data_IF_065905576634
#
_entry.id   IF_065905576634
#
_cell.length_a   1.000
_cell.length_b   1.000
_cell.length_c   1.000
_cell.angle_alpha   90.00
_cell.angle_beta   90.00
_cell.angle_gamma   90.00
#
_symmetry.space_group_name_H-M   'P 1'
#
loop_
_entity.id
_entity.type
_entity.pdbx_description
1 polymer ?
#
# COMPACT_ATOMS: atom_id res chain seq x y z
N UNK A 1 -1.40 15.89 28.48
CA UNK A 1 -1.67 15.74 27.15
C UNK A 1 -0.93 14.28 27.36
N UNK A 2 -1.68 13.12 27.81
CA UNK A 2 -1.35 11.61 27.79
C UNK A 2 -1.34 11.27 25.74
N UNK A 3 -1.14 9.65 25.80
CA UNK A 3 -0.99 9.23 24.39
C UNK A 3 -2.15 9.12 23.91
N UNK A 4 -3.57 8.55 24.55
CA UNK A 4 -4.65 8.17 24.77
C UNK A 4 -5.69 9.76 24.46
N UNK A 5 -5.30 10.64 25.16
CA UNK A 5 -5.48 12.44 24.90
C UNK A 5 -5.13 12.95 23.53
N UNK A 6 -4.07 12.58 22.94
CA UNK A 6 -3.11 13.23 21.82
C UNK A 6 -4.14 12.64 20.50
N UNK A 7 -4.40 11.60 20.19
CA UNK A 7 -4.77 10.91 18.86
C UNK A 7 -6.21 11.94 18.92
N UNK A 8 -7.33 11.72 19.29
CA UNK A 8 -8.41 12.63 19.72
C UNK A 8 -8.24 13.91 19.17
N UNK A 9 -7.36 14.59 20.10
CA UNK A 9 -6.34 15.80 20.02
C UNK A 9 -6.10 16.65 18.56
N UNK A 10 -5.21 15.63 17.94
CA UNK A 10 -4.82 15.43 16.69
C UNK A 10 -5.58 15.77 15.36
N UNK A 11 -6.63 14.65 15.75
CA UNK A 11 -7.92 14.57 14.83
C UNK A 11 -8.46 15.89 14.76
N UNK A 12 -9.06 16.55 15.78
CA UNK A 12 -9.45 18.25 15.61
C UNK A 12 -8.75 19.30 15.29
N UNK A 13 -7.16 19.18 15.42
CA UNK A 13 -6.84 20.23 15.31
C UNK A 13 -5.91 19.85 13.33
N UNK A 14 -6.36 18.47 12.55
CA UNK A 14 -6.44 18.30 11.32
C UNK A 14 -7.81 18.61 10.96
N UNK A 15 -9.13 18.51 11.07
CA UNK A 15 -10.22 19.39 10.82
C UNK A 15 -10.19 20.90 10.80
N UNK A 16 -9.76 21.21 11.85
CA UNK A 16 -9.47 22.89 12.03
C UNK A 16 -8.52 23.33 11.09
N UNK A 17 -7.38 22.78 10.75
CA UNK A 17 -6.47 22.91 9.92
C UNK A 17 -5.91 22.02 9.18
N UNK A 18 -6.02 21.67 8.08
CA UNK A 18 -5.69 20.55 6.95
C UNK A 18 -3.91 20.67 7.01
N UNK A 19 -3.35 21.83 6.99
CA UNK A 19 -1.94 22.40 6.88
C UNK A 19 -1.41 21.14 7.82
N UNK A 20 -1.53 21.57 9.50
CA UNK A 20 -1.50 20.89 10.41
C UNK A 20 -0.80 19.38 10.55
N UNK A 21 -1.62 18.46 9.61
CA UNK A 21 -1.12 17.44 9.20
C UNK A 21 0.62 16.79 9.11
N UNK A 22 1.25 17.69 8.38
CA UNK A 22 2.59 17.03 8.38
C UNK A 22 3.28 16.92 9.78
N UNK A 23 3.28 17.99 10.39
CA UNK A 23 3.88 18.25 12.08
C UNK A 23 3.62 16.98 12.66
N UNK A 24 1.51 16.94 12.63
CA UNK A 24 1.34 15.84 13.65
C UNK A 24 1.41 14.42 13.01
N UNK A 25 1.73 14.11 11.73
CA UNK A 25 2.24 12.82 11.84
C UNK A 25 3.30 12.38 12.01
N UNK A 26 4.47 13.81 11.75
CA UNK A 26 6.04 13.25 12.22
C UNK A 26 6.10 13.34 13.89
N UNK A 27 4.92 14.26 14.81
CA UNK A 27 4.81 13.99 16.09
C UNK A 27 4.34 12.69 16.46
N UNK A 28 3.85 12.01 15.63
CA UNK A 28 3.30 10.37 16.26
C UNK A 28 3.85 9.38 16.41
N UNK A 29 5.16 9.35 16.08
CA UNK A 29 5.98 8.39 16.61
C UNK A 29 6.45 8.50 17.74
N UNK A 30 7.16 10.02 18.03
CA UNK A 30 7.67 10.22 19.52
C UNK A 30 6.57 10.04 20.37
N UNK A 31 5.00 10.41 20.47
CA UNK A 31 3.99 10.60 21.26
C UNK A 31 3.42 9.15 21.75
N UNK A 32 3.13 8.09 20.99
CA UNK A 32 2.42 7.01 20.43
C UNK A 32 3.24 5.62 20.54
N UNK A 33 4.81 6.04 20.41
CA UNK A 33 5.92 4.54 19.82
C UNK A 33 4.85 3.65 19.22
N UNK A 34 4.92 2.82 19.28
CA UNK A 34 4.49 1.56 18.33
C UNK A 34 3.02 1.24 18.19
N UNK A 35 2.44 2.59 18.47
CA UNK A 35 1.43 2.69 18.24
C UNK A 35 1.09 3.68 16.94
N UNK A 36 2.13 4.93 16.70
CA UNK A 36 2.22 5.59 15.95
C UNK A 36 1.58 5.26 14.16
N UNK A 37 2.05 4.43 13.79
CA UNK A 37 1.51 3.45 12.91
C UNK A 37 -0.25 3.41 12.31
N UNK A 38 -0.95 3.01 13.07
CA UNK A 38 -1.96 2.77 13.25
C UNK A 38 -3.00 4.39 13.38
N UNK A 39 -2.30 5.49 14.48
CA UNK A 39 -2.48 6.45 14.39
C UNK A 39 -2.52 7.53 13.12
N UNK A 40 -0.82 7.46 12.55
CA UNK A 40 -1.06 7.78 11.39
C UNK A 40 -2.13 7.60 10.28
N UNK A 41 -2.57 6.79 10.09
CA UNK A 41 -4.03 5.74 9.25
C UNK A 41 -4.81 6.47 9.30
N UNK A 42 -5.18 6.78 10.95
CA UNK A 42 -6.47 7.44 11.34
C UNK A 42 -6.74 8.87 11.16
N UNK A 43 -5.30 9.39 11.33
CA UNK A 43 -4.90 11.04 11.28
C UNK A 43 -5.70 11.62 9.60
N UNK A 44 -4.61 10.57 8.20
CA UNK A 44 -4.61 10.39 6.80
C UNK A 44 -6.69 10.48 6.77
N UNK A 45 -6.95 9.32 6.96
CA UNK A 45 -8.02 8.88 6.84
C UNK A 45 -9.05 10.33 7.58
N UNK A 46 -8.82 10.72 8.60
CA UNK A 46 -10.02 11.51 8.94
C UNK A 46 -9.61 13.27 8.27
N UNK A 47 -7.79 13.34 7.59
CA UNK A 47 -8.23 14.65 6.78
C UNK A 47 -8.47 14.02 5.53
N UNK A 48 -8.66 12.83 4.65
CA UNK A 48 -8.99 12.44 3.49
C UNK A 48 -10.92 12.60 3.26
N UNK A 49 -11.40 13.17 4.23
CA UNK A 49 -13.12 13.29 4.38
C UNK A 49 -12.53 15.18 4.12
N UNK A 50 -11.86 15.43 4.39
CA UNK A 50 -11.90 17.16 4.50
C UNK A 50 -12.15 17.44 2.17
N UNK A 51 -12.60 18.79 2.11
CA UNK A 51 -13.02 18.91 1.03
C UNK A 51 -11.73 18.93 0.37
N UNK A 52 -10.66 19.62 0.52
CA UNK A 52 -8.93 20.08 -0.02
C UNK A 52 -8.14 18.54 0.46
N UNK A 53 -8.69 17.53 1.10
CA UNK A 53 -7.77 16.57 2.32
C UNK A 53 -7.46 15.64 0.73
N UNK A 54 -7.72 15.06 -0.07
CA UNK A 54 -7.19 13.96 -0.32
C UNK A 54 -5.60 15.02 -1.65
N UNK A 55 -5.56 16.20 -1.52
CA UNK A 55 -4.42 16.48 -1.95
C UNK A 55 -3.70 16.60 -0.97
N UNK A 56 -4.11 17.06 0.14
CA UNK A 56 -2.90 16.74 1.35
C UNK A 56 -2.47 15.61 1.49
N UNK A 57 -3.58 14.58 1.68
CA UNK A 57 -2.69 13.38 1.57
C UNK A 57 -1.79 12.75 0.41
N UNK A 58 -1.88 13.58 -0.61
CA UNK A 58 -1.04 13.12 -1.73
C UNK A 58 0.13 13.96 -1.34
N UNK A 59 0.47 15.41 -0.96
CA UNK A 59 1.22 16.10 -0.72
C UNK A 59 2.04 15.30 0.31
N UNK A 60 1.42 14.52 1.79
CA UNK A 60 2.41 13.65 2.46
C UNK A 60 2.69 12.73 1.68
N UNK A 61 2.55 12.05 1.03
CA UNK A 61 3.36 10.94 0.09
C UNK A 61 4.34 11.35 -0.25
N UNK A 62 4.38 12.28 -1.20
CA UNK A 62 5.23 12.65 -2.32
C UNK A 62 6.66 13.46 -0.96
N UNK A 63 6.07 14.27 -0.18
CA UNK A 63 7.19 14.55 0.82
C UNK A 63 7.79 14.00 1.76
N UNK A 64 6.86 13.31 2.39
CA UNK A 64 6.92 12.26 3.83
C UNK A 64 7.95 11.13 4.02
N UNK A 65 8.52 10.67 4.72
CA UNK A 65 9.34 9.04 5.39
C UNK A 65 8.93 8.32 4.93
N UNK A 66 9.08 7.39 4.78
CA UNK A 66 8.37 5.57 4.60
C UNK A 66 7.73 5.39 5.13
N UNK A 67 7.85 5.60 6.64
CA UNK A 67 6.48 5.57 7.51
C UNK A 67 5.27 6.27 7.27
N UNK A 68 5.17 7.56 6.80
CA UNK A 68 4.45 7.78 6.28
C UNK A 68 3.87 7.90 4.73
N UNK A 69 4.42 7.52 4.26
CA UNK A 69 4.24 7.18 2.47
C UNK A 69 3.32 5.51 2.92
N UNK A 70 3.50 4.56 4.13
CA UNK A 70 3.16 3.32 4.61
C UNK A 70 1.57 4.06 4.71
N UNK A 71 1.89 4.76 6.06
CA UNK A 71 0.45 5.02 6.28
C UNK A 71 -0.72 6.25 5.14
N UNK A 72 0.30 6.60 3.99
CA UNK A 72 -1.02 7.45 2.99
C UNK A 72 -1.18 5.61 2.39
N UNK A 73 -0.80 5.13 2.17
CA UNK A 73 -0.90 3.64 1.17
C UNK A 73 -2.17 3.05 1.96
N UNK A 74 -2.22 2.85 3.15
CA UNK A 74 -3.00 2.03 4.29
C UNK A 74 -4.35 3.29 4.27
N UNK A 75 -4.35 4.38 3.54
CA UNK A 75 -5.38 5.28 4.19
C UNK A 75 -6.25 5.50 2.64
N UNK A 76 -5.21 5.30 1.92
CA UNK A 76 -5.99 5.37 -0.01
C UNK A 76 -7.40 4.64 0.11
N UNK A 77 -7.81 3.63 0.72
CA UNK A 77 -8.96 3.14 0.81
C UNK A 77 -10.31 4.37 0.67
N UNK A 78 -10.15 5.81 1.96
CA UNK A 78 -11.09 6.19 1.95
C UNK A 78 -10.44 7.56 0.71
N UNK A 79 -9.56 7.75 -0.26
CA UNK A 79 -9.34 8.71 -1.31
C UNK A 79 -9.53 8.13 -2.27
N UNK A 80 -10.53 9.48 -3.64
CA UNK A 80 -10.61 8.82 -4.10
C UNK A 80 -9.62 8.36 -5.42
N UNK A 81 -10.10 7.64 -6.45
CA UNK A 81 -9.61 6.79 -6.93
C UNK A 81 -8.36 7.84 -8.13
N UNK A 82 -8.78 9.17 -8.50
CA UNK A 82 -7.87 9.82 -9.49
C UNK A 82 -6.94 10.09 -8.74
N UNK A 83 -6.92 10.31 -7.29
CA UNK A 83 -5.18 10.47 -6.05
C UNK A 83 -4.87 9.48 -6.06
N UNK A 84 -5.22 8.10 -6.02
CA UNK A 84 -4.77 7.33 -5.04
C UNK A 84 -4.09 6.55 -6.72
N UNK A 85 -4.25 6.47 -7.83
CA UNK A 85 -3.95 5.84 -8.40
C UNK A 85 -2.29 6.09 -8.60
N UNK A 86 -1.96 7.80 -9.17
CA UNK A 86 -0.47 7.63 -8.94
C UNK A 86 0.42 7.59 -8.29
N UNK A 87 -0.41 7.50 -6.87
CA UNK A 87 0.76 6.93 -5.26
C UNK A 87 0.54 5.26 -5.52
N UNK A 88 -0.31 4.80 -6.10
CA UNK A 88 0.02 3.30 -6.05
C UNK A 88 1.16 2.71 -6.97
N UNK A 89 0.95 3.54 -7.87
CA UNK A 89 1.68 3.05 -9.07
C UNK A 89 3.16 3.66 -8.92
N UNK A 90 3.12 4.88 -7.93
CA UNK A 90 4.88 5.45 -7.70
C UNK A 90 4.98 3.91 -6.50
N UNK A 91 4.63 3.85 -5.80
CA UNK A 91 4.41 2.68 -4.91
C UNK A 91 5.39 1.53 -5.46
N UNK A 92 4.53 1.00 -6.47
CA UNK A 92 4.62 0.07 -7.06
C UNK A 92 6.24 0.22 -8.18
N UNK A 93 6.83 1.06 -8.25
CA UNK A 93 7.64 1.50 -8.39
C UNK A 93 9.20 1.12 -8.18
N UNK A 94 8.90 1.83 -6.49
CA UNK A 94 9.59 1.69 -5.77
C UNK A 94 10.52 0.08 -5.38
N UNK A 95 11.56 0.09 -5.05
CA UNK A 95 12.23 -1.10 -4.64
C UNK A 95 12.14 -0.90 -3.04
N UNK A 96 11.42 -0.56 -2.32
CA UNK A 96 10.71 -0.53 -0.89
C UNK A 96 9.98 -1.57 -0.76
N UNK A 97 10.25 -2.61 -0.26
CA UNK A 97 9.23 -4.02 -0.49
C UNK A 97 8.35 -3.91 0.21
N UNK A 98 7.95 -3.36 1.33
CA UNK A 98 6.68 -2.68 2.42
C UNK A 98 6.14 -1.95 1.57
N UNK A 99 6.68 -0.36 0.69
CA UNK A 99 5.44 0.06 -0.42
C UNK A 99 5.24 -0.66 -1.51
N UNK A 100 5.45 -1.56 -1.81
CA UNK A 100 5.41 -2.64 -3.17
C UNK A 100 3.81 -3.54 -2.32
N UNK A 101 4.20 -3.76 -1.07
CA UNK A 101 2.73 -4.91 -0.33
C UNK A 101 2.19 -3.89 -0.45
N UNK A 102 2.21 -3.19 -0.02
CA UNK A 102 1.32 -1.73 0.97
C UNK A 102 0.29 -1.35 -0.48
N UNK A 103 1.26 -1.19 -1.59
CA UNK A 103 0.15 -0.70 -2.81
C UNK A 103 -0.50 -1.75 -2.94
N UNK A 104 -0.27 -3.25 -2.96
CA UNK A 104 -1.25 -4.71 -3.37
C UNK A 104 -2.48 -4.62 -2.49
N UNK A 105 -2.02 -3.75 -1.54
CA UNK A 105 -3.66 -3.60 -0.25
C UNK A 105 -4.54 -3.41 -0.51
N UNK A 106 -5.95 -3.36 0.09
CA UNK A 106 -7.05 -3.17 -0.16
C UNK A 106 -7.50 -2.18 -1.42
N UNK A 107 -6.21 -1.03 -1.58
CA UNK A 107 -6.26 0.44 -2.25
C UNK A 107 -5.79 -0.27 -3.48
N UNK A 108 -5.67 -1.37 -4.08
CA UNK A 108 -5.38 -2.21 -4.97
C UNK A 108 -6.28 -2.17 -5.71
N UNK A 109 -7.82 -2.23 -5.46
CA UNK A 109 -8.79 -2.62 -6.20
C UNK A 109 -9.04 -0.78 -6.88
N UNK A 110 -8.00 -0.15 -6.79
CA UNK A 110 -8.03 0.76 -7.69
C UNK A 110 -7.48 1.17 -9.00
N UNK A 111 -6.62 -0.17 -8.89
CA UNK A 111 -5.45 -0.54 -10.11
C UNK A 111 -6.25 -0.93 -10.90
N UNK A 112 -5.88 -0.36 -12.22
CA UNK A 112 -6.38 -1.98 -14.08
C UNK A 112 -5.33 -2.99 -13.57
N UNK A 113 -6.31 -3.83 -14.45
CA UNK A 113 -5.53 -5.52 -14.70
C UNK A 113 -4.21 -5.26 -14.42
N UNK A 114 -3.48 -4.79 -16.00
CA UNK A 114 -2.31 -4.74 -16.27
C UNK A 114 -1.59 -4.26 -15.30
N UNK A 115 -1.60 -3.19 -14.66
CA UNK A 115 -0.61 -2.34 -13.43
C UNK A 115 -0.96 -3.48 -12.61
N UNK A 116 -1.70 -4.34 -11.74
CA UNK A 116 -2.26 -5.05 -10.76
C UNK A 116 -1.23 -6.23 -10.86
N UNK A 117 -1.09 -7.14 -11.89
CA UNK A 117 -0.66 -8.26 -12.70
C UNK A 117 1.00 -7.64 -12.27
N UNK A 118 1.44 -6.62 -12.86
CA UNK A 118 3.15 -6.39 -12.67
C UNK A 118 3.16 -6.26 -11.30
N UNK A 119 2.53 -5.68 -10.37
CA UNK A 119 2.77 -5.53 -9.09
C UNK A 119 2.69 -6.56 -8.19
N UNK A 120 1.72 -8.03 -8.53
CA UNK A 120 2.52 -9.14 -8.16
C UNK A 120 3.17 -10.21 -8.40
N UNK A 121 3.41 -9.78 -10.12
CA UNK A 121 5.34 -10.43 -10.46
C UNK A 121 6.30 -9.90 -9.55
N UNK A 122 6.15 -8.05 -9.62
CA UNK A 122 7.10 -7.63 -8.56
C UNK A 122 7.49 -8.08 -6.97
N UNK A 123 5.85 -8.44 -6.57
CA UNK A 123 5.79 -9.39 -5.23
C UNK A 123 6.69 -10.47 -5.30
N UNK A 124 6.64 -11.27 -6.16
CA UNK A 124 7.62 -12.53 -6.77
C UNK A 124 9.17 -12.57 -6.47
N UNK A 125 9.21 -11.51 -7.34
CA UNK A 125 10.70 -10.98 -7.21
C UNK A 125 11.40 -10.40 -6.21
N UNK A 126 10.58 -9.70 -5.66
CA UNK A 126 10.89 -8.79 -4.04
C UNK A 126 10.85 -10.22 -2.59
N UNK A 127 10.51 -11.55 -2.99
CA UNK A 127 9.81 -12.23 -1.66
C UNK A 127 9.34 -11.52 -0.83
N UNK A 128 8.13 -11.06 -1.52
CA UNK A 128 6.32 -10.55 -0.80
C UNK A 128 5.79 -11.85 -0.47
N UNK A 129 5.01 -11.95 0.31
CA UNK A 129 4.38 -12.83 0.85
C UNK A 129 2.67 -12.60 -0.34
N UNK A 130 2.22 -13.32 -1.17
CA UNK A 130 1.39 -13.32 -1.98
C UNK A 130 -0.08 -13.35 -0.82
N UNK A 131 0.17 -13.78 -0.44
CA UNK A 131 -1.44 -13.68 0.98
C UNK A 131 -1.64 -12.35 0.92
N UNK A 132 -0.72 -11.33 1.04
CA UNK A 132 -0.89 -10.27 1.47
C UNK A 132 -1.73 -9.18 0.10
N UNK A 133 -1.72 -9.82 -0.91
CA UNK A 133 -2.10 -9.00 -2.30
C UNK A 133 -3.91 -9.26 -1.89
N UNK A 134 -4.34 -7.80 -1.88
CA UNK A 134 -5.94 -8.06 -1.87
C UNK A 134 -6.47 -8.64 -3.07
N UNK A 135 -7.62 -9.61 -3.07
CA UNK A 135 -8.30 -9.75 -3.97
C UNK A 135 -7.51 -10.79 -5.00
N UNK A 136 -6.53 -11.56 -4.70
CA UNK A 136 -5.81 -12.20 -5.76
C UNK A 136 -6.32 -13.35 -6.35
N UNK A 137 -6.99 -14.26 -5.40
CA UNK A 137 -8.11 -15.07 -5.71
C UNK A 137 -9.15 -15.02 -7.05
N UNK A 138 -9.33 -13.87 -6.41
CA UNK A 138 -10.52 -13.00 -8.02
C UNK A 138 -10.30 -12.19 -8.72
N UNK A 139 -8.87 -11.88 -8.85
CA UNK A 139 -8.43 -11.68 -9.85
C UNK A 139 -7.30 -11.63 -10.30
N UNK A 140 -6.79 -13.13 -10.25
CA UNK A 140 -6.06 -13.99 -10.74
C UNK A 140 -6.94 -14.88 -12.22
N UNK A 141 -6.13 -14.26 -13.46
CA UNK A 141 -6.79 -14.69 -14.75
C UNK A 141 -5.52 -15.50 -15.40
N UNK A 142 -5.92 -15.72 -16.49
CA UNK A 142 -5.05 -16.90 -17.35
C UNK A 142 -3.92 -16.11 -17.87
N UNK A 143 -4.02 -14.61 -18.14
CA UNK A 143 -2.64 -13.97 -17.97
C UNK A 143 -1.38 -13.69 -17.17
N UNK A 144 -2.22 -13.08 -16.03
CA UNK A 144 -1.26 -13.62 -14.59
C UNK A 144 -0.40 -15.03 -14.65
N UNK A 145 -1.68 -16.33 -14.62
CA UNK A 145 -1.12 -17.55 -14.64
C UNK A 145 0.02 -17.75 -15.56
N UNK A 146 -0.41 -17.23 -17.46
CA UNK A 146 0.51 -17.15 -18.27
C UNK A 146 1.81 -16.70 -17.97
N UNK A 147 2.35 -15.62 -17.19
CA UNK A 147 3.25 -14.48 -16.78
C UNK A 147 4.16 -15.16 -15.91
N UNK A 148 3.17 -16.19 -15.03
CA UNK A 148 3.87 -16.67 -13.56
C UNK A 148 4.30 -18.11 -14.54
N UNK A 149 4.38 -18.53 -15.26
CA UNK A 149 4.65 -19.61 -15.72
C UNK A 149 5.50 -19.43 -16.35
N UNK A 150 5.82 -18.37 -17.34
CA UNK A 150 7.45 -17.81 -18.19
C UNK A 150 8.22 -17.03 -16.85
N UNK A 151 7.79 -16.74 -15.86
CA UNK A 151 8.83 -16.93 -14.63
C UNK A 151 9.45 -17.64 -14.04
N UNK A 152 8.70 -19.14 -13.99
CA UNK A 152 8.87 -20.15 -13.35
C UNK A 152 9.86 -20.92 -14.38
N UNK A 153 9.50 -21.05 -15.67
CA UNK A 153 10.58 -21.54 -16.63
C UNK A 153 12.34 -20.69 -16.46
N UNK A 154 12.01 -19.56 -16.32
CA UNK A 154 13.20 -18.73 -16.46
C UNK A 154 14.26 -18.73 -14.75
N UNK A 155 13.23 -19.13 -13.80
CA UNK A 155 14.17 -19.16 -12.79
C UNK A 155 14.77 -20.79 -12.62
N UNK A 156 13.98 -21.43 -13.38
CA UNK A 156 14.57 -23.63 -13.48
C UNK A 156 15.67 -23.47 -14.41
N UNK A 157 15.45 -22.62 -15.30
CA UNK A 157 16.60 -22.46 -16.24
C UNK A 157 17.84 -21.52 -15.62
N UNK A 158 17.83 -21.18 -14.89
CA UNK A 158 18.99 -20.15 -13.83
C UNK A 158 18.68 -21.23 -12.34
N UNK A 159 18.30 -22.44 -12.69
CA UNK A 159 18.40 -23.29 -11.04
C UNK A 159 18.12 -22.70 -9.84
N UNK A 160 16.94 -22.07 -10.25
CA UNK A 160 16.76 -21.12 -9.11
C UNK A 160 14.51 -21.35 -8.55
N UNK A 161 14.25 -22.28 -7.93
CA UNK A 161 13.07 -22.38 -7.28
C UNK A 161 12.00 -21.09 -7.52
N UNK A 162 11.09 -21.21 -7.91
CA UNK A 162 9.38 -20.22 -7.79
C UNK A 162 9.50 -20.13 -6.12
N UNK A 163 9.19 -18.87 -5.57
CA UNK A 163 8.57 -18.82 -4.22
C UNK A 163 7.26 -20.03 -3.94
N UNK A 164 6.94 -20.52 -2.85
CA UNK A 164 5.89 -21.95 -2.93
C UNK A 164 4.62 -21.40 -3.27
N UNK A 165 4.22 -19.54 -2.55
CA UNK A 165 2.95 -19.60 -2.63
C UNK A 165 2.61 -18.74 -4.19
N UNK A 166 3.62 -18.48 -5.18
CA UNK A 166 3.28 -18.39 -6.56
C UNK A 166 3.37 -19.53 -7.23
N UNK A 167 4.29 -20.80 -6.90
CA UNK A 167 3.87 -22.03 -7.25
C UNK A 167 2.02 -22.64 -6.63
N UNK A 168 1.73 -22.05 -5.74
CA UNK A 168 0.61 -22.62 -5.28
C UNK A 168 -0.66 -22.21 -6.25
N UNK A 169 -0.30 -20.60 -6.08
CA UNK A 169 -1.33 -20.03 -7.33
C UNK A 169 -1.51 -20.91 -8.87
N UNK A 170 0.04 -21.17 -9.11
CA UNK A 170 0.12 -21.65 -10.49
C UNK A 170 -0.83 -23.09 -10.80
N UNK A 171 -0.99 -23.63 -8.94
CA UNK A 171 -1.57 -24.82 -9.85
C UNK A 171 -2.85 -24.87 -9.10
N UNK A 172 -3.14 -24.25 -8.48
CA UNK A 172 -4.62 -24.38 -8.49
C UNK A 172 -5.40 -23.94 -9.23
N UNK A 173 -4.66 -22.72 -10.75
CA UNK A 173 -5.59 -21.81 -11.22
C UNK A 173 -5.98 -23.49 -12.85
N UNK A 174 -4.71 -24.42 -12.48
CA UNK A 174 -5.10 -25.48 -13.94
C UNK A 174 -5.87 -26.55 -14.10
N UNK A 175 -6.87 -26.46 -12.60
CA UNK A 175 -7.77 -27.38 -12.15
C UNK A 175 -8.96 -26.57 -12.72
#
# INVERSE_FOLDING_TARGET
>A
MTPDEWLPAAQAGIRQDPTAAARLLAEAPRRLGRASAAARVTLLTALAELPDGPAHVAGVYWTGDSGERLAVLAALPSVPQAVAVPLLEDALRSNDARLVAAALGPAATALDQGTWRQGVLKCVFLGIPLAGVHDLDRRADPELIAMLGGLAAERDAAGRALPADAAALLTETRQ
#
